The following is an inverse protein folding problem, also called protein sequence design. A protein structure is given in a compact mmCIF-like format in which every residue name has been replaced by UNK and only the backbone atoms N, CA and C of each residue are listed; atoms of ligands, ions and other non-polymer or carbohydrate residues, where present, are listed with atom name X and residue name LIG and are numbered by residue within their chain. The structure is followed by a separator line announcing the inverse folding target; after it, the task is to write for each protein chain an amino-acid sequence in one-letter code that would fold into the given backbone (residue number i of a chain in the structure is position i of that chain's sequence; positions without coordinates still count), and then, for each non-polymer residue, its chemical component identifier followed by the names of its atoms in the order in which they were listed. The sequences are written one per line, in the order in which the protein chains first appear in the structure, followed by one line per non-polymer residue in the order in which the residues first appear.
data_IF_616201202595
#
_entry.id   IF_616201202595
#
_cell.length_a   1.000
_cell.length_b   1.000
_cell.length_c   1.000
_cell.angle_alpha   90.00
_cell.angle_beta   90.00
_cell.angle_gamma   90.00
#
_symmetry.space_group_name_H-M   'P 1'
#
loop_
_entity.id
_entity.type
_entity.pdbx_description
1 polymer ?
#
# COMPACT_ATOMS: atom_id res chain seq x y z
N UNK A 1 5.38 9.39 13.81
CA UNK A 1 4.36 8.59 13.45
C UNK A 1 4.14 9.37 12.24
N UNK A 2 3.81 8.68 10.82
CA UNK A 2 2.69 9.34 10.39
C UNK A 2 1.05 8.61 9.78
N UNK A 3 0.59 9.53 9.62
CA UNK A 3 -1.11 8.73 9.11
C UNK A 3 -1.14 8.26 7.78
N UNK A 4 -1.90 6.93 7.73
CA UNK A 4 -2.46 5.67 6.62
C UNK A 4 -3.07 6.32 6.18
N UNK A 5 -3.00 6.37 4.64
CA UNK A 5 -4.50 6.14 3.99
C UNK A 5 -4.28 4.56 2.78
N UNK A 6 -4.89 3.54 3.84
CA UNK A 6 -5.57 1.93 3.05
C UNK A 6 -6.45 1.53 2.13
N UNK A 7 -6.14 1.80 1.10
CA UNK A 7 -7.76 0.97 0.52
C UNK A 7 -7.98 -0.63 0.21
N UNK A 8 -8.83 -0.89 0.46
CA UNK A 8 -9.11 -2.41 0.81
C UNK A 8 -10.13 -2.97 -0.17
N UNK A 9 -9.82 -3.60 -1.49
CA UNK A 9 -10.61 -4.74 -1.93
C UNK A 9 -11.36 -5.66 -1.43
N UNK A 10 -12.77 -5.49 -1.66
CA UNK A 10 -13.67 -6.16 -0.67
C UNK A 10 -14.81 -6.75 -1.40
N UNK A 11 -14.58 -7.31 -2.24
CA UNK A 11 -15.84 -7.85 -3.33
C UNK A 11 -16.54 -8.56 -2.58
N UNK A 12 -18.49 -8.55 -3.00
CA UNK A 12 -19.04 -9.58 -2.45
C UNK A 12 -19.06 -9.92 -1.23
N UNK A 13 -19.28 -10.97 -0.73
CA UNK A 13 -19.11 -11.53 0.70
C UNK A 13 -17.82 -11.54 1.60
N UNK A 14 -16.71 -10.62 0.79
CA UNK A 14 -15.53 -10.25 1.72
C UNK A 14 -15.60 -9.15 2.51
N UNK A 15 -17.10 -8.26 2.19
CA UNK A 15 -16.80 -6.90 2.66
C UNK A 15 -17.03 -7.03 4.31
N UNK A 16 -18.34 -8.09 4.68
CA UNK A 16 -18.48 -8.16 6.22
C UNK A 16 -17.01 -8.63 6.78
N UNK A 17 -16.29 -9.86 6.61
CA UNK A 17 -15.24 -9.88 6.91
C UNK A 17 -14.22 -8.40 7.37
N UNK A 18 -14.21 -8.29 6.48
CA UNK A 18 -13.12 -6.71 5.91
C UNK A 18 -13.43 -5.66 7.40
N UNK A 19 -14.64 -5.73 7.03
CA UNK A 19 -15.42 -5.00 8.09
C UNK A 19 -15.07 -4.81 9.84
N UNK A 20 -15.31 -6.10 9.93
CA UNK A 20 -14.99 -6.89 11.12
C UNK A 20 -13.14 -7.27 11.45
N UNK A 21 -12.44 -7.09 10.39
CA UNK A 21 -10.48 -6.92 10.44
C UNK A 21 -10.75 -5.87 10.95
N UNK A 22 -11.17 -4.71 10.58
CA UNK A 22 -10.71 -3.42 10.68
C UNK A 22 -11.48 -3.05 11.99
N UNK A 23 -12.62 -3.36 12.42
CA UNK A 23 -12.97 -3.15 13.54
C UNK A 23 -12.01 -4.07 15.14
N UNK A 24 -11.66 -5.25 14.52
CA UNK A 24 -11.05 -5.81 15.43
C UNK A 24 -9.48 -5.32 15.62
N UNK A 25 -8.87 -4.57 14.69
CA UNK A 25 -7.23 -3.90 14.90
C UNK A 25 -7.45 -2.56 15.22
N UNK A 26 -8.99 -1.69 15.79
CA UNK A 26 -8.65 -0.76 15.93
C UNK A 26 -9.14 -1.20 17.34
N UNK A 27 -10.13 -2.27 18.19
CA UNK A 27 -10.88 -2.36 19.29
C UNK A 27 -9.94 -3.21 19.93
N UNK A 28 -8.98 -3.96 19.38
CA UNK A 28 -8.22 -5.33 20.12
C UNK A 28 -6.74 -5.42 19.87
N UNK A 29 -6.38 -4.47 19.43
CA UNK A 29 -4.79 -4.61 19.10
C UNK A 29 -4.53 -3.90 20.70
N UNK A 30 -4.40 -3.33 21.36
CA UNK A 30 -3.92 -3.45 23.02
C UNK A 30 -3.32 -1.76 22.87
N UNK A 31 -3.87 -1.26 21.89
CA UNK A 31 -3.04 0.44 21.41
C UNK A 31 -4.16 0.99 20.59
N UNK A 32 -3.91 2.51 20.47
CA UNK A 32 -4.94 3.06 19.75
C UNK A 32 -4.32 3.71 17.95
N UNK A 33 -3.31 2.48 18.25
CA UNK A 33 -2.53 3.45 16.96
C UNK A 33 -3.18 3.46 15.59
N UNK A 34 -3.94 2.27 15.78
CA UNK A 34 -4.86 2.32 13.99
C UNK A 34 -5.52 3.08 14.34
N UNK A 35 -6.41 3.03 15.46
CA UNK A 35 -8.01 4.00 15.28
C UNK A 35 -7.26 5.69 15.27
N UNK A 36 -5.89 5.65 15.66
CA UNK A 36 -5.15 7.46 15.22
C UNK A 36 -5.11 7.53 14.11
N UNK A 37 -4.11 6.58 13.53
CA UNK A 37 -3.13 7.01 12.38
C UNK A 37 -3.65 6.60 11.08
N UNK A 38 -4.86 5.38 11.21
CA UNK A 38 -4.74 4.74 9.57
C UNK A 38 -6.46 5.27 9.28
N UNK A 39 -6.77 5.65 8.18
CA UNK A 39 -7.71 6.00 7.22
C UNK A 39 -8.48 4.43 6.52
N UNK A 40 -9.15 3.84 6.47
CA UNK A 40 -9.63 2.75 5.32
C UNK A 40 -10.57 3.15 4.42
N UNK A 41 -10.02 2.81 2.91
CA UNK A 41 -11.28 3.20 1.99
C UNK A 41 -11.18 1.83 1.71
N UNK A 42 -12.59 1.29 1.89
CA UNK A 42 -13.07 0.29 1.40
C UNK A 42 -13.87 0.31 -0.12
N UNK A 43 -13.13 -0.64 -0.77
CA UNK A 43 -13.81 0.05 -2.64
C UNK A 43 -14.31 -2.01 -3.23
N UNK A 44 -14.85 -2.10 -3.95
CA UNK A 44 -15.39 -3.36 -4.99
C UNK A 44 -15.89 -2.83 -6.34
N UNK A 45 -16.17 -3.87 -7.36
CA UNK A 45 -16.26 -3.49 -8.81
C UNK A 45 -17.83 -3.66 -8.96
N UNK A 46 -18.67 -2.95 -9.50
CA UNK A 46 -19.92 -3.02 -9.94
C UNK A 46 -20.16 -4.39 -10.27
N UNK A 47 -18.99 -5.01 -10.52
CA UNK A 47 -19.86 -6.34 -10.51
C UNK A 47 -19.72 -7.39 -9.59
N UNK A 48 -19.31 -6.98 -8.17
CA UNK A 48 -19.06 -7.45 -7.24
C UNK A 48 -19.40 -7.07 -6.21
N UNK A 49 -21.04 -6.55 -6.32
CA UNK A 49 -21.20 -5.64 -5.25
C UNK A 49 -21.81 -6.20 -4.08
N UNK A 50 -21.31 -5.70 -2.63
CA UNK A 50 -22.01 -6.69 -1.51
C UNK A 50 -23.13 -6.93 -1.00
N UNK A 51 -23.49 -7.53 -1.12
CA UNK A 51 -25.36 -7.85 -0.58
C UNK A 51 -25.53 -6.76 0.82
N UNK A 52 -24.99 -6.17 1.36
CA UNK A 52 -25.05 -5.15 2.45
C UNK A 52 -23.76 -4.21 2.58
N UNK A 53 -24.10 -3.09 2.66
CA UNK A 53 -22.51 -2.08 2.63
C UNK A 53 -23.51 -1.19 3.50
N UNK A 54 -22.25 -1.60 4.54
CA UNK A 54 -22.45 -0.89 6.20
C UNK A 54 -22.98 0.54 5.91
N UNK A 55 -23.29 1.59 6.86
CA UNK A 55 -22.85 2.83 6.60
C UNK A 55 -21.84 3.37 7.17
N UNK A 56 -20.96 4.25 6.40
CA UNK A 56 -19.83 4.51 7.18
C UNK A 56 -19.38 5.22 7.93
N UNK A 57 -20.26 6.13 8.64
CA UNK A 57 -20.67 7.00 9.66
C UNK A 57 -21.13 6.02 11.14
N UNK A 58 -21.81 4.55 11.20
CA UNK A 58 -21.55 4.05 11.79
C UNK A 58 -21.28 2.78 11.89
N UNK A 59 -20.59 1.94 11.23
CA UNK A 59 -19.79 1.07 11.77
C UNK A 59 -18.93 0.59 12.51
N UNK A 60 -18.00 2.22 12.13
CA UNK A 60 -17.01 2.18 13.18
C UNK A 60 -17.45 2.47 14.50
N UNK A 61 -18.72 2.94 14.91
CA UNK A 61 -19.38 3.13 16.34
C UNK A 61 -19.58 1.65 16.87
N UNK A 62 -19.80 0.65 16.14
CA UNK A 62 -20.07 -0.59 16.68
C UNK A 62 -18.91 -1.22 17.25
N UNK A 63 -18.50 -1.59 18.95
CA UNK A 63 -17.51 -2.33 19.17
C UNK A 63 -17.42 -3.55 18.55
N UNK A 64 -16.04 -4.06 18.53
CA UNK A 64 -15.76 -5.30 18.09
C UNK A 64 -15.51 -6.08 19.97
N UNK A 65 -16.41 -7.34 19.65
CA UNK A 65 -16.15 -8.57 21.16
C UNK A 65 -14.25 -8.96 20.78
N UNK A 66 -13.31 -8.47 21.62
CA UNK A 66 -12.13 -9.10 21.80
C UNK A 66 -11.60 -10.18 22.13
N UNK A 67 -12.98 -10.73 22.62
CA UNK A 67 -12.76 -12.39 23.09
C UNK A 67 -12.86 -13.55 22.01
N UNK A 68 -13.29 -12.66 20.72
CA UNK A 68 -13.72 -13.59 19.77
C UNK A 68 -12.36 -13.67 19.11
N UNK A 69 -11.74 -14.90 18.13
CA UNK A 69 -10.79 -14.92 17.57
C UNK A 69 -10.83 -13.64 16.54
N UNK A 70 -9.25 -13.52 15.85
CA UNK A 70 -8.59 -11.99 15.12
C UNK A 70 -9.93 -12.82 13.32
N UNK A 71 -10.69 -12.15 13.08
CA UNK A 71 -11.88 -12.08 11.58
C UNK A 71 -10.97 -12.24 10.64
N UNK A 72 -9.63 -11.28 10.86
CA UNK A 72 -8.59 -11.74 8.88
C UNK A 72 -8.22 -13.23 9.47
N UNK A 73 -8.08 -14.02 10.52
CA UNK A 73 -7.20 -15.28 10.49
C UNK A 73 -8.52 -16.09 9.98
N UNK A 74 -8.72 -15.81 8.07
CA UNK A 74 -9.01 -17.01 7.41
C UNK A 74 -8.17 -17.60 6.45
N UNK A 75 -8.80 -19.03 5.55
CA UNK A 75 -8.18 -19.37 4.93
C UNK A 75 -8.40 -18.86 3.55
N UNK A 76 -7.69 -18.11 3.13
CA UNK A 76 -7.29 -17.43 1.60
C UNK A 76 -8.75 -17.74 0.47
N UNK A 77 -8.08 -18.94 0.33
CA UNK A 77 -9.20 -20.13 -0.87
C UNK A 77 -11.01 -20.13 -0.41
N UNK A 78 -11.29 -19.37 0.77
CA UNK A 78 -12.72 -19.78 0.76
C UNK A 78 -13.02 -17.88 0.50
N UNK A 79 -12.45 -16.90 0.82
CA UNK A 79 -12.90 -15.79 0.25
C UNK A 79 -13.82 -15.60 -0.95
N UNK A 80 -14.30 -14.30 -1.52
CA UNK A 80 -15.49 -14.54 -2.42
C UNK A 80 -14.35 -13.82 -3.51
N UNK A 81 -13.26 -13.57 -3.55
CA UNK A 81 -11.94 -12.98 -4.37
C UNK A 81 -11.42 -14.10 -5.41
N UNK A 82 -11.06 -15.17 -4.22
CA UNK A 82 -9.88 -16.56 -4.54
C UNK A 82 -11.66 -17.09 -5.21
N UNK A 83 -12.60 -17.39 -5.26
CA UNK A 83 -13.72 -18.56 -5.34
C UNK A 83 -13.75 -17.88 -6.65
N UNK A 84 -14.08 -17.05 -6.82
CA UNK A 84 -14.61 -16.24 -8.37
C UNK A 84 -13.32 -15.48 -9.76
N UNK A 85 -12.32 -16.32 -9.11
CA UNK A 85 -10.83 -16.04 -9.40
C UNK A 85 -10.76 -14.44 -10.01
N UNK A 86 -11.15 -13.67 -8.86
CA UNK A 86 -11.06 -11.91 -9.75
C UNK A 86 -9.21 -11.61 -8.96
N UNK A 87 -9.01 -10.72 -9.98
CA UNK A 87 -8.07 -10.07 -9.46
C UNK A 87 -7.67 -8.67 -8.63
N UNK A 88 -6.24 -8.77 -7.72
CA UNK A 88 -6.68 -7.80 -6.80
C UNK A 88 -6.27 -6.38 -7.87
N UNK A 89 -7.19 -5.59 -7.60
CA UNK A 89 -6.81 -4.17 -8.55
C UNK A 89 -5.71 -3.31 -8.33
N UNK A 90 -4.68 -3.46 -8.00
CA UNK A 90 -3.57 -2.88 -7.10
C UNK A 90 -3.23 -1.58 -7.44
N UNK A 91 -3.09 -1.06 -8.62
CA UNK A 91 -3.13 0.32 -9.48
C UNK A 91 -4.53 1.08 -9.00
N UNK A 92 -5.98 0.54 -8.73
CA UNK A 92 -7.20 1.42 -8.60
C UNK A 92 -6.73 1.44 -7.29
N UNK A 93 -6.38 0.66 -6.24
CA UNK A 93 -6.57 0.78 -4.57
C UNK A 93 -4.96 1.48 -4.59
N UNK A 94 -3.97 1.91 -5.18
CA UNK A 94 -3.15 3.07 -5.30
C UNK A 94 -3.50 4.47 -4.88
N UNK A 95 -4.58 4.16 -6.57
CA UNK A 95 -5.04 5.43 -6.56
C UNK A 95 -6.38 6.22 -5.84
N UNK A 96 -7.08 5.33 -5.24
CA UNK A 96 -7.73 5.67 -4.12
C UNK A 96 -7.03 6.15 -3.05
N UNK A 97 -5.75 5.29 -2.28
CA UNK A 97 -5.22 5.69 -1.38
C UNK A 97 -4.58 6.85 -1.37
N UNK A 98 -4.04 7.63 -2.46
CA UNK A 98 -2.90 8.62 -2.95
C UNK A 98 -4.51 9.48 -3.17
N UNK A 99 -5.51 9.28 -3.58
CA UNK A 99 -7.12 10.17 -3.50
C UNK A 99 -7.15 11.17 -2.60
N UNK A 100 -7.39 9.45 -1.59
CA UNK A 100 -8.06 10.43 -0.52
C UNK A 100 -6.82 10.72 0.60
N UNK A 101 -5.78 10.78 0.36
CA UNK A 101 -4.86 11.23 1.49
C UNK A 101 -5.10 12.81 1.36
N UNK A 102 -4.46 12.91 2.77
CA UNK A 102 -4.73 14.70 3.28
C UNK A 102 -3.46 15.45 3.68
N UNK A 103 -2.22 14.22 2.99
CA UNK A 103 -0.79 14.70 3.38
C UNK A 103 -0.55 15.75 1.86
N UNK A 104 0.58 16.43 2.42
CA UNK A 104 1.27 17.06 1.54
C UNK A 104 2.14 16.35 0.48
N UNK A 105 2.70 15.14 1.36
CA UNK A 105 4.38 14.09 0.69
C UNK A 105 3.34 13.38 0.95
N UNK A 106 3.47 11.97 0.12
CA UNK A 106 2.71 10.46 -0.05
C UNK A 106 4.24 9.87 -0.53
N UNK A 107 4.44 9.01 0.38
CA UNK A 107 5.17 7.53 0.11
C UNK A 107 4.48 6.40 -0.22
N UNK A 108 4.31 5.90 -1.29
CA UNK A 108 2.87 5.30 -1.32
C UNK A 108 3.91 3.48 -1.37
N UNK A 109 3.46 2.51 -0.40
CA UNK A 109 3.84 1.65 0.08
C UNK A 109 3.07 0.25 -0.63
N UNK A 110 3.31 -0.50 -1.10
CA UNK A 110 2.55 -2.35 -1.12
C UNK A 110 2.20 -2.58 0.28
N UNK A 111 1.40 -3.74 0.58
CA UNK A 111 1.19 -4.05 1.82
C UNK A 111 1.61 -5.07 1.77
N UNK A 112 2.39 -5.98 1.10
CA UNK A 112 3.84 -6.78 1.01
C UNK A 112 5.10 -6.50 1.41
N UNK A 113 5.73 -5.44 1.63
CA UNK A 113 6.41 -4.77 1.71
C UNK A 113 6.44 -4.17 3.28
N UNK A 114 7.03 -5.18 3.94
CA UNK A 114 7.46 -4.63 5.28
C UNK A 114 7.86 -3.17 5.70
N UNK A 115 7.89 -1.97 6.43
CA UNK A 115 8.62 -0.67 6.29
C UNK A 115 10.27 -1.01 7.20
N UNK A 116 11.01 -0.95 6.69
CA UNK A 116 11.99 -1.03 7.98
C UNK A 116 12.03 0.04 8.89
N UNK A 117 12.51 -0.26 10.03
CA UNK A 117 12.65 0.93 11.03
C UNK A 117 12.94 2.09 10.89
N UNK A 118 12.73 3.50 11.35
CA UNK A 118 12.67 4.41 11.06
C UNK A 118 11.94 5.22 9.30
N UNK A 119 11.38 4.56 8.97
CA UNK A 119 11.55 4.78 7.31
C UNK A 119 10.91 6.34 7.39
N UNK A 120 9.82 6.30 8.47
CA UNK A 120 9.19 7.80 8.47
C UNK A 120 9.81 9.09 8.80
N UNK A 121 10.64 9.21 10.13
CA UNK A 121 11.39 10.06 10.04
C UNK A 121 12.53 9.94 9.31
N UNK A 122 13.23 8.71 8.47
CA UNK A 122 14.04 9.34 7.40
C UNK A 122 13.94 9.86 6.25
N UNK A 123 12.44 9.50 5.70
CA UNK A 123 11.37 10.43 5.14
C UNK A 123 11.50 11.56 5.05
N UNK A 124 10.87 12.17 6.46
CA UNK A 124 10.67 13.50 6.84
C UNK A 124 12.17 14.33 6.69
N UNK A 125 13.11 13.60 6.69
CA UNK A 125 13.96 14.17 6.94
C UNK A 125 14.78 14.41 5.40
N UNK A 126 14.63 13.43 4.50
CA UNK A 126 15.06 13.80 2.97
C UNK A 126 13.97 15.04 2.53
N UNK A 127 12.80 15.47 2.96
CA UNK A 127 11.66 16.27 2.67
C UNK A 127 12.58 17.41 3.08
N UNK A 128 13.12 17.52 4.37
CA UNK A 128 13.55 18.87 5.02
C UNK A 128 14.57 19.12 4.54
N UNK A 129 15.51 18.03 4.12
CA UNK A 129 16.82 18.43 2.91
C UNK A 129 16.59 19.25 2.07
N UNK A 130 15.39 18.71 1.18
CA UNK A 130 14.97 19.70 -0.03
C UNK A 130 13.75 19.96 -0.25
N UNK A 131 13.68 20.84 0.72
CA UNK A 131 12.37 21.91 0.86
C UNK A 131 12.41 23.08 -0.09
N UNK A 132 13.65 23.68 -0.46
CA UNK A 132 13.41 24.85 -1.26
C UNK A 132 12.75 24.57 -3.09
N UNK A 133 13.58 23.26 -3.50
CA UNK A 133 12.55 22.40 -4.91
C UNK A 133 11.32 21.94 -4.78
N UNK A 134 10.49 21.85 -3.08
CA UNK A 134 9.74 21.12 -2.84
C UNK A 134 8.40 21.90 -2.76
N UNK A 135 9.08 23.38 -2.47
CA UNK A 135 8.18 24.04 -1.89
C UNK A 135 8.04 25.31 -2.75
N UNK A 136 7.77 24.88 -3.98
CA UNK A 136 7.48 25.31 -5.59
C UNK A 136 5.93 25.10 -5.77
N UNK A 137 5.48 23.94 -5.18
CA UNK A 137 3.32 24.09 -5.54
C UNK A 137 2.68 23.84 -4.40
N UNK A 138 1.50 24.01 -4.13
CA UNK A 138 0.84 22.92 -2.97
C UNK A 138 -0.20 22.20 -3.54
N UNK A 139 0.69 21.71 -4.58
CA UNK A 139 -0.01 19.82 -5.21
C UNK A 139 0.65 19.17 -4.34
N UNK A 140 0.25 17.71 -3.93
CA UNK A 140 0.32 17.12 -3.25
C UNK A 140 1.57 16.26 -3.96
N UNK A 141 2.69 15.57 -3.70
CA UNK A 141 4.21 15.30 -4.13
C UNK A 141 3.67 13.51 -3.65
N UNK A 142 4.19 12.70 -4.38
CA UNK A 142 4.49 11.51 -4.94
C UNK A 142 6.09 10.99 -4.45
N UNK A 143 6.62 10.32 -3.68
CA UNK A 143 7.81 9.73 -3.90
C UNK A 143 7.99 8.41 -3.73
N UNK A 144 7.25 7.49 -4.94
CA UNK A 144 7.31 6.32 -5.32
C UNK A 144 8.39 5.66 -4.96
N UNK A 145 8.60 4.18 -4.18
CA UNK A 145 9.45 3.66 -4.11
C UNK A 145 9.32 3.21 -5.30
N UNK A 146 11.17 2.88 -6.13
CA UNK A 146 11.36 2.43 -7.17
C UNK A 146 11.88 0.76 -6.38
N UNK A 147 10.88 -0.36 -7.39
CA UNK A 147 10.77 -1.55 -6.66
C UNK A 147 11.07 -3.00 -8.04
N UNK A 148 12.30 -3.45 -8.00
CA UNK A 148 12.40 -4.08 -8.99
C UNK A 148 11.89 -5.65 -8.22
N UNK A 149 11.26 -6.19 -9.31
CA UNK A 149 11.09 -7.84 -9.08
C UNK A 149 12.28 -8.68 -9.84
N UNK A 150 12.74 -9.81 -9.37
CA UNK A 150 13.80 -10.20 -9.59
C UNK A 150 12.84 -11.76 -9.95
N UNK A 151 13.20 -12.27 -11.16
CA UNK A 151 12.70 -13.88 -11.54
C UNK A 151 13.73 -14.61 -10.15
N UNK A 152 12.62 -15.87 -9.93
CA UNK A 152 13.30 -16.62 -8.70
C UNK A 152 14.50 -16.85 -9.08
N UNK A 153 14.90 -17.70 -10.25
CA UNK A 153 16.33 -18.07 -10.63
C UNK A 153 17.32 -16.81 -10.69
N UNK A 154 17.39 -15.58 -10.81
CA UNK A 154 17.80 -14.38 -10.95
C UNK A 154 18.71 -14.41 -9.21
N UNK A 155 19.90 -13.69 -9.25
CA UNK A 155 20.82 -13.61 -7.71
C UNK A 155 21.05 -12.54 -8.21
N UNK A 156 20.78 -11.70 -7.23
CA UNK A 156 21.44 -9.98 -6.79
C UNK A 156 22.57 -10.10 -6.55
N UNK A 157 23.53 -9.40 -7.40
CA UNK A 157 25.20 -9.05 -6.31
C UNK A 157 25.00 -7.94 -5.91
N UNK A 158 25.77 -7.81 -4.77
CA UNK A 158 25.49 -6.95 -3.66
C UNK A 158 25.74 -5.20 -4.54
N UNK A 159 26.09 -5.47 -6.02
CA UNK A 159 25.97 -4.09 -6.57
C UNK A 159 24.65 -3.34 -6.48
N UNK A 160 23.17 -4.11 -7.09
CA UNK A 160 22.30 -4.32 -7.47
C UNK A 160 21.13 -3.54 -6.10
N UNK A 161 21.84 -3.96 -4.65
CA UNK A 161 21.14 -3.48 -4.15
C UNK A 161 21.13 -1.86 -3.70
N UNK A 162 21.51 -1.18 -3.99
CA UNK A 162 21.73 0.74 -4.11
C UNK A 162 21.10 1.16 -4.22
N UNK A 163 19.80 1.39 -4.58
CA UNK A 163 19.31 2.69 -5.39
C UNK A 163 19.74 3.70 -4.76
N UNK A 164 20.94 4.24 -5.35
CA UNK A 164 21.58 5.44 -4.98
C UNK A 164 20.77 6.63 -5.75
N UNK A 165 20.25 7.50 -5.41
CA UNK A 165 19.78 8.51 -6.03
C UNK A 165 21.10 9.13 -6.89
N UNK A 166 21.21 9.11 -8.52
CA UNK A 166 22.04 9.23 -9.35
C UNK A 166 20.90 10.26 -10.68
N UNK A 167 21.19 11.04 -10.81
CA UNK A 167 20.81 11.51 -12.21
C UNK A 167 20.80 11.55 -13.31
N UNK A 168 19.37 10.88 -13.64
CA UNK A 168 19.59 10.40 -14.62
C UNK A 168 19.35 11.07 -16.12
N UNK A 169 20.37 11.78 -16.65
CA UNK A 169 20.11 12.35 -17.78
C UNK A 169 19.27 11.94 -18.94
N UNK A 170 18.15 12.50 -19.47
CA UNK A 170 17.65 12.14 -20.66
C UNK A 170 18.12 11.98 -21.58
N UNK A 171 18.67 10.52 -21.85
CA UNK A 171 18.62 10.23 -23.04
C UNK A 171 17.88 9.68 -23.95
N UNK A 172 17.15 10.63 -24.99
CA UNK A 172 16.30 10.19 -26.20
C UNK A 172 16.80 8.90 -26.62
N UNK A 173 15.40 8.35 -26.94
CA UNK A 173 15.10 7.25 -28.21
C UNK A 173 15.33 5.85 -27.33
N UNK A 174 14.30 4.98 -28.08
CA UNK A 174 13.97 4.25 -28.12
C UNK A 174 15.14 2.65 -27.91
N UNK A 175 15.78 2.48 -27.10
CA UNK A 175 16.61 1.50 -26.47
C UNK A 175 15.74 0.16 -24.79
N UNK A 176 15.75 -0.76 -25.01
CA UNK A 176 15.56 -1.47 -24.37
C UNK A 176 17.05 -2.09 -23.57
N UNK A 177 17.25 -1.41 -22.63
CA UNK A 177 19.02 -1.54 -21.91
C UNK A 177 18.95 -3.34 -21.97
N UNK A 178 20.06 -3.91 -23.12
CA UNK A 178 20.50 -5.26 -23.21
C UNK A 178 21.87 -4.88 -22.41
N UNK A 179 21.77 -5.78 -21.36
CA UNK A 179 23.05 -6.42 -20.44
C UNK A 179 23.91 -7.15 -21.65
N UNK A 180 25.25 -6.91 -21.88
CA UNK A 180 25.84 -6.97 -23.00
C UNK A 180 26.67 -8.08 -21.86
N UNK A 181 27.07 -9.77 -22.22
CA UNK A 181 27.54 -10.46 -21.66
C UNK A 181 28.87 -10.76 -22.20
N UNK A 182 29.83 -10.62 -22.06
CA UNK A 182 31.13 -10.81 -22.16
C UNK A 182 31.65 -12.37 -22.38
N UNK A 183 32.09 -12.48 -23.47
CA UNK A 183 32.43 -13.92 -23.88
C UNK A 183 33.61 -14.79 -23.53
N UNK A 184 33.13 -15.57 -22.59
CA UNK A 184 34.50 -16.77 -22.16
C UNK A 184 35.09 -17.31 -23.43
N UNK A 185 36.40 -16.90 -23.02
CA UNK A 185 37.62 -18.09 -23.49
C UNK A 185 37.81 -18.67 -22.27
#
# INVERSE_FOLDING_TARGET
MAPISLAIHAPGSDMQPSVNSIRYLRDCSGNDLVQQYVTFHIFFSNKHIPDNIPNPDEFLKTPYNCSLPAPYAVNSSTTYKEKTNLLYPVNVGRNIARAAALTHFLLPLDIELYPSPYLVPQFLNMIARNEPPLSTSNKPRVFPLSLFEIDKNYSVTASDQIGTAGNVEEQNGDTVPQVRVPDMS
#
